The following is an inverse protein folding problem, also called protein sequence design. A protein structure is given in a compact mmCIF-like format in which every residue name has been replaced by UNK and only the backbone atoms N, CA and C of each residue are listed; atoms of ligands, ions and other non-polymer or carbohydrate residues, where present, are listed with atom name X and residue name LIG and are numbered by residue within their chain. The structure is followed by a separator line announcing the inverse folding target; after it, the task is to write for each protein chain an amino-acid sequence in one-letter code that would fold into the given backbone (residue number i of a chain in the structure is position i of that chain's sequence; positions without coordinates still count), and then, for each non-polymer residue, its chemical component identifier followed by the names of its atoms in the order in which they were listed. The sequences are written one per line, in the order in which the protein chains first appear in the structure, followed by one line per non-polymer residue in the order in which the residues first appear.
data_IF_965045582793
#
_entry.id   IF_965045582793
#
_cell.length_a   1.000
_cell.length_b   1.000
_cell.length_c   1.000
_cell.angle_alpha   90.00
_cell.angle_beta   90.00
_cell.angle_gamma   90.00
#
_symmetry.space_group_name_H-M   'P 1'
#
loop_
_entity.id
_entity.type
_entity.pdbx_description
1 polymer ?
#
# COMPACT_ATOMS: atom_id res chain seq x y z
N UNK A 1 7.25 13.15 19.46
CA UNK A 1 6.90 12.90 18.41
C UNK A 1 6.56 12.19 18.30
N UNK A 2 5.29 11.52 17.33
CA UNK A 2 4.57 10.61 16.94
C UNK A 2 5.16 9.78 16.01
N UNK A 3 4.78 8.24 16.02
CA UNK A 3 6.09 7.46 15.10
C UNK A 3 4.35 6.87 14.48
N UNK A 4 4.71 6.49 12.60
CA UNK A 4 3.63 5.97 12.28
C UNK A 4 4.25 4.48 12.15
N UNK A 5 3.62 3.49 12.16
CA UNK A 5 4.10 1.94 11.86
C UNK A 5 3.35 1.59 11.12
N UNK A 6 3.32 1.11 10.26
CA UNK A 6 2.64 0.18 8.87
C UNK A 6 2.92 -1.18 9.82
N UNK A 7 1.87 -2.17 9.84
CA UNK A 7 1.85 -3.30 10.32
C UNK A 7 1.12 -4.31 9.42
N UNK A 8 1.42 -5.63 9.45
CA UNK A 8 0.34 -6.40 8.64
C UNK A 8 -0.15 -7.43 10.01
N UNK A 9 -1.44 -7.40 9.77
CA UNK A 9 -2.10 -8.51 10.82
C UNK A 9 -1.07 -9.71 11.48
N UNK A 10 -0.39 -9.98 11.10
CA UNK A 10 0.77 -11.34 12.13
C UNK A 10 1.63 -10.46 13.01
N UNK A 11 1.66 -8.97 12.81
CA UNK A 11 2.44 -8.25 13.14
C UNK A 11 3.98 -7.71 12.86
N UNK A 12 4.11 -8.35 10.84
CA UNK A 12 5.10 -7.58 10.57
C UNK A 12 4.77 -5.98 10.02
N UNK A 13 6.24 -5.82 10.46
CA UNK A 13 6.77 -3.90 10.66
C UNK A 13 7.15 -3.82 8.94
N UNK A 14 6.07 -2.85 8.28
CA UNK A 14 6.33 -3.07 6.64
C UNK A 14 7.31 -1.79 6.50
N UNK A 15 6.82 -0.74 7.36
CA UNK A 15 7.98 0.14 7.58
C UNK A 15 7.16 1.27 8.64
N UNK A 16 8.23 2.49 9.01
CA UNK A 16 7.60 3.20 10.15
C UNK A 16 8.48 4.42 10.07
N UNK A 17 8.02 5.49 9.88
CA UNK A 17 8.44 6.80 9.68
C UNK A 17 7.65 7.88 11.03
N UNK A 18 8.04 9.74 11.18
CA UNK A 18 7.57 10.46 11.80
C UNK A 18 6.29 11.11 10.86
N UNK A 19 6.37 10.53 9.69
CA UNK A 19 5.37 11.30 8.03
C UNK A 19 4.56 10.11 7.89
N UNK A 20 3.48 9.97 8.32
CA UNK A 20 2.69 8.76 7.87
C UNK A 20 2.53 8.64 6.25
N UNK A 21 2.90 9.77 5.83
CA UNK A 21 2.95 9.92 4.09
C UNK A 21 4.13 8.62 3.63
N UNK A 22 5.50 8.95 4.35
CA UNK A 22 6.74 8.53 3.76
C UNK A 22 5.91 7.14 4.22
N UNK A 23 5.32 6.26 5.42
CA UNK A 23 5.22 5.35 6.08
C UNK A 23 4.55 4.27 4.66
N UNK A 24 3.28 4.99 4.21
CA UNK A 24 2.50 4.95 3.13
C UNK A 24 2.99 4.81 1.34
N UNK A 25 4.04 5.73 1.47
CA UNK A 25 4.52 5.44 -0.08
C UNK A 25 5.07 3.91 -0.14
N UNK A 26 6.39 3.87 1.29
CA UNK A 26 7.35 3.10 1.56
C UNK A 26 6.32 1.75 0.79
N UNK A 27 5.30 1.47 1.47
CA UNK A 27 4.65 0.07 1.52
C UNK A 27 3.31 -0.12 0.15
N UNK A 28 3.21 0.97 -0.56
CA UNK A 28 2.76 0.89 -1.99
C UNK A 28 3.92 0.67 -2.95
N UNK A 29 5.05 1.16 -2.99
CA UNK A 29 6.12 0.64 -3.46
C UNK A 29 6.74 -0.69 -3.53
N UNK A 30 6.75 -1.21 -2.33
CA UNK A 30 7.24 -2.25 -1.75
C UNK A 30 5.98 -3.49 -2.75
N UNK A 31 4.60 -3.12 -2.61
CA UNK A 31 3.88 -4.07 -3.21
C UNK A 31 4.18 -3.74 -4.59
N UNK A 32 4.37 -2.31 -5.44
CA UNK A 32 4.27 -2.69 -6.89
C UNK A 32 5.77 -3.22 -7.10
N UNK A 33 6.62 -3.09 -6.47
CA UNK A 33 8.11 -3.99 -6.81
C UNK A 33 7.67 -5.59 -6.68
N UNK A 34 6.95 -6.09 -5.55
CA UNK A 34 6.58 -7.33 -5.32
C UNK A 34 6.09 -7.84 -6.79
N UNK A 35 4.84 -6.94 -6.52
CA UNK A 35 4.16 -7.34 -8.33
C UNK A 35 4.61 -7.34 -9.62
N UNK A 36 5.79 -6.33 -10.09
CA UNK A 36 7.02 -6.35 -11.34
C UNK A 36 7.24 -7.15 -10.99
N UNK A 37 8.04 -8.25 -10.25
CA UNK A 37 8.72 -8.90 -9.90
C UNK A 37 8.37 -10.24 -10.22
N UNK A 38 7.09 -10.77 -9.57
CA UNK A 38 6.39 -11.77 -10.01
C UNK A 38 5.91 -12.17 -11.51
N UNK A 39 5.58 -10.69 -12.39
CA UNK A 39 5.08 -10.84 -13.45
C UNK A 39 6.28 -10.83 -14.19
N UNK A 40 7.23 -10.38 -13.57
CA UNK A 40 7.94 -10.27 -15.16
C UNK A 40 9.05 -11.77 -14.72
N UNK A 41 8.80 -12.70 -13.64
CA UNK A 41 9.78 -13.88 -13.47
C UNK A 41 8.84 -14.83 -14.39
N UNK A 42 6.78 -14.85 -13.83
CA UNK A 42 6.28 -15.90 -14.55
C UNK A 42 5.58 -15.32 -15.91
N UNK A 43 5.87 -14.39 -16.21
CA UNK A 43 5.33 -14.28 -17.51
C UNK A 43 3.63 -14.64 -17.67
N UNK A 44 3.38 -14.63 -16.56
CA UNK A 44 1.77 -14.65 -16.44
C UNK A 44 0.85 -13.30 -17.03
N UNK A 45 -0.17 -13.73 -18.01
CA UNK A 45 -1.14 -12.64 -18.37
C UNK A 45 -2.38 -12.70 -17.22
N UNK A 46 -2.04 -11.77 -16.33
CA UNK A 46 -2.65 -11.38 -15.31
C UNK A 46 -4.10 -10.80 -15.75
N UNK A 47 -5.35 -10.94 -14.93
CA UNK A 47 -6.35 -10.14 -14.86
C UNK A 47 -6.16 -8.99 -15.21
N UNK A 48 -7.33 -8.32 -15.80
CA UNK A 48 -7.27 -7.07 -16.01
C UNK A 48 -7.40 -6.49 -14.63
N UNK A 49 -7.95 -6.26 -13.81
CA UNK A 49 -8.52 -6.11 -12.61
C UNK A 49 -7.42 -5.92 -12.28
N UNK A 50 -6.01 -6.90 -11.96
CA UNK A 50 -5.32 -6.49 -11.36
C UNK A 50 -4.17 -5.13 -11.58
N UNK A 51 -4.43 -5.00 -12.91
CA UNK A 51 -3.65 -3.60 -13.28
C UNK A 51 -4.83 -2.67 -12.96
N UNK A 52 -5.59 -2.54 -12.94
CA UNK A 52 -6.93 -1.70 -12.18
C UNK A 52 -6.64 -1.72 -10.93
N UNK A 53 -5.98 -2.48 -9.87
CA UNK A 53 -5.51 -2.40 -8.75
C UNK A 53 -4.03 -1.84 -8.72
N UNK A 54 -3.54 -1.99 -9.60
CA UNK A 54 -1.94 -1.64 -8.77
C UNK A 54 -2.02 -0.06 -9.74
N UNK A 55 -2.08 0.42 -10.74
CA UNK A 55 -2.55 1.69 -11.45
C UNK A 55 -3.51 2.30 -10.37
N UNK A 56 -4.30 1.99 -9.57
CA UNK A 56 -4.87 2.69 -7.72
C UNK A 56 -3.64 3.22 -7.34
N UNK A 57 -3.00 2.15 -6.88
CA UNK A 57 -1.78 2.25 -6.11
C UNK A 57 -0.41 3.16 -6.59
N UNK A 58 -0.28 3.09 -7.43
CA UNK A 58 -0.01 4.30 -8.05
C UNK A 58 -0.12 5.43 -8.07
N UNK A 59 -1.52 5.66 -8.59
CA UNK A 59 -2.04 7.13 -8.35
C UNK A 59 -2.19 7.56 -6.92
N UNK A 60 -2.28 6.99 -5.84
CA UNK A 60 -1.84 7.43 -4.66
C UNK A 60 -0.75 7.59 -4.11
N UNK A 61 0.05 6.51 -4.84
CA UNK A 61 1.64 7.05 -4.37
C UNK A 61 2.18 8.33 -4.67
N UNK A 62 1.71 8.81 -5.96
CA UNK A 62 2.20 9.81 -6.79
C UNK A 62 1.60 11.31 -6.35
N UNK A 63 -0.13 10.74 -5.66
CA UNK A 63 -0.48 11.99 -5.50
C UNK A 63 -0.62 12.14 -3.81
N UNK A 64 0.17 11.43 -2.92
CA UNK A 64 0.66 11.51 -1.47
C UNK A 64 0.73 12.60 -1.44
N UNK A 65 1.14 13.59 -1.84
CA UNK A 65 1.24 15.47 -1.31
C UNK A 65 0.50 16.22 -1.32
N UNK A 66 -0.67 15.88 -2.40
CA UNK A 66 -2.10 16.43 -2.37
C UNK A 66 -2.76 16.61 -0.79
N UNK A 67 -2.53 15.44 -0.15
CA UNK A 67 -2.97 15.27 1.17
C UNK A 67 -3.02 16.48 2.30
N UNK A 68 -3.28 17.27 2.37
CA UNK A 68 -3.23 18.11 3.88
C UNK A 68 -3.43 17.51 4.84
N UNK A 69 -4.23 16.26 4.95
CA UNK A 69 -5.07 15.63 6.00
C UNK A 69 -4.87 14.13 6.24
N UNK A 70 -3.86 13.55 7.40
CA UNK A 70 -3.25 12.35 7.46
C UNK A 70 -4.38 11.26 7.86
N UNK A 71 -5.89 11.38 8.33
CA UNK A 71 -6.60 10.86 8.23
C UNK A 71 -7.26 10.40 7.15
N UNK A 72 -7.62 11.68 5.83
CA UNK A 72 -7.84 11.60 4.67
C UNK A 72 -6.95 10.46 3.99
N UNK A 73 -5.47 10.42 3.82
CA UNK A 73 -4.61 9.73 3.36
C UNK A 73 -4.69 8.21 3.92
N UNK A 74 -4.93 8.17 5.28
CA UNK A 74 -4.67 6.88 5.57
C UNK A 74 -6.35 6.01 5.58
N UNK A 75 -7.39 6.90 5.13
CA UNK A 75 -8.86 6.02 4.61
C UNK A 75 -8.45 6.01 3.02
N UNK A 76 -8.50 6.66 2.29
CA UNK A 76 -8.31 6.66 1.41
C UNK A 76 -6.72 5.11 0.63
N UNK A 77 -5.95 5.40 1.68
CA UNK A 77 -4.92 4.15 1.30
C UNK A 77 -5.66 3.01 1.96
N UNK A 78 -6.17 2.79 3.05
CA UNK A 78 -7.18 1.47 3.04
C UNK A 78 -7.79 1.27 2.32
N UNK A 79 -8.68 2.03 1.65
CA UNK A 79 -9.66 1.70 0.31
C UNK A 79 -8.99 1.21 -0.56
N UNK A 80 -7.99 1.36 -0.82
CA UNK A 80 -7.06 1.52 -2.20
C UNK A 80 -6.12 0.10 -1.68
N UNK A 81 -5.47 -0.08 -0.71
CA UNK A 81 -4.36 -1.03 -0.13
C UNK A 81 -5.28 -2.57 -0.12
N UNK A 82 -5.99 -2.48 0.55
CA UNK A 82 -6.35 -3.57 1.45
C UNK A 82 -7.53 -3.80 0.92
N UNK A 83 -7.72 -3.73 -0.44
CA UNK A 83 -9.09 -4.19 -1.36
C UNK A 83 -8.93 -5.70 -1.60
N UNK A 84 -10.31 -6.48 -0.49
CA UNK A 84 -9.84 -7.66 -0.11
C UNK A 84 -9.85 -8.48 -1.63
N UNK A 85 -10.53 -7.86 -2.62
CA UNK A 85 -10.23 -8.85 -4.05
C UNK A 85 -9.37 -9.03 -4.82
N UNK A 86 -8.03 -8.08 -3.79
CA UNK A 86 -6.69 -8.41 -4.28
C UNK A 86 -5.61 -8.55 -3.35
N UNK A 87 -6.41 -8.59 -1.98
CA UNK A 87 -5.20 -8.79 -1.25
C UNK A 87 -5.84 -10.22 0.03
N UNK A 88 -5.31 -10.77 0.09
CA UNK A 88 -5.31 -11.82 1.32
C UNK A 88 -5.44 -11.24 2.73
N UNK A 89 -6.52 -11.86 3.40
CA UNK A 89 -6.73 -11.35 4.93
C UNK A 89 -4.98 -11.34 5.66
N UNK A 90 -3.76 -12.23 5.80
CA UNK A 90 -3.04 -11.85 6.04
C UNK A 90 -1.84 -10.76 5.75
N UNK A 91 -2.36 -10.42 4.08
CA UNK A 91 -1.31 -9.25 4.10
C UNK A 91 -1.94 -7.43 3.83
N UNK A 92 -3.46 -7.65 5.24
CA UNK A 92 -3.99 -6.35 5.35
C UNK A 92 -3.53 -5.46 6.09
N UNK A 93 -2.69 -4.18 5.83
CA UNK A 93 -2.14 -3.85 6.75
C UNK A 93 -2.65 -2.57 7.58
N UNK A 94 -2.19 -1.97 8.38
CA UNK A 94 -2.83 -1.06 9.83
C UNK A 94 -1.83 -0.24 9.98
N UNK A 95 -2.23 0.86 10.01
CA UNK A 95 -1.37 2.25 10.47
C UNK A 95 -1.91 2.25 12.09
N UNK A 96 -0.55 2.46 12.48
CA UNK A 96 -0.30 2.66 13.87
C UNK A 96 0.47 3.85 14.66
N UNK A 97 0.02 4.39 15.94
CA UNK A 97 0.66 5.68 16.44
C UNK A 97 1.86 4.94 17.70
#
# INVERSE_FOLDING_TARGET
MTVYIAKQNDGTILSKDIDVSLVIQDVIEQRIENFERYYNHYKENLEINYYIYIGNLNKLYNNIEDYTNELSLIDDFYKTYNNEDYVDSSQIVRIET
#
